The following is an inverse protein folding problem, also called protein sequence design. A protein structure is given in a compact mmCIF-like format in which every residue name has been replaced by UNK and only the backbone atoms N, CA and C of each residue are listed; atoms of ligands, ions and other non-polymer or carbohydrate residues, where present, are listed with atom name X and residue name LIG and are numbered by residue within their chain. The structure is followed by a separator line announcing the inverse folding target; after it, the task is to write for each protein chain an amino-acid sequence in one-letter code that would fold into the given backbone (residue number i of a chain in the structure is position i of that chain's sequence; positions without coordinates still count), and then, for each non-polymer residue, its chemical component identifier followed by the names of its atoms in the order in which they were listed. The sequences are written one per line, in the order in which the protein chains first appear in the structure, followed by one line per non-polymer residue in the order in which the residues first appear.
data_IF_576339908408
#
_entry.id   IF_576339908408
#
_cell.length_a   1.000
_cell.length_b   1.000
_cell.length_c   1.000
_cell.angle_alpha   90.00
_cell.angle_beta   90.00
_cell.angle_gamma   90.00
#
_symmetry.space_group_name_H-M   'P 1'
#
loop_
_entity.id
_entity.type
_entity.pdbx_description
1 polymer ?
#
# COMPACT_ATOMS: atom_id res chain seq x y z
N UNK A 1 19.84 23.64 -33.35
CA UNK A 1 19.98 22.52 -34.98
C UNK A 1 21.17 21.97 -34.15
N UNK A 2 20.79 20.57 -34.01
CA UNK A 2 19.63 19.34 -34.28
C UNK A 2 19.64 18.68 -33.64
N UNK A 3 18.78 18.13 -32.80
CA UNK A 3 18.14 16.72 -32.90
C UNK A 3 19.03 15.38 -33.61
N UNK A 4 18.60 14.50 -32.73
CA UNK A 4 19.21 13.24 -33.16
C UNK A 4 20.66 12.50 -32.68
N UNK A 5 20.54 11.34 -31.30
CA UNK A 5 20.35 10.03 -31.67
C UNK A 5 19.79 9.14 -30.48
N UNK A 6 19.70 8.98 -31.05
CA UNK A 6 17.98 7.62 -30.35
C UNK A 6 18.89 6.65 -28.99
N UNK A 7 18.45 6.62 -27.93
CA UNK A 7 18.03 4.94 -27.66
C UNK A 7 18.91 3.80 -28.04
N UNK A 8 19.61 3.97 -26.66
CA UNK A 8 19.77 1.88 -25.90
C UNK A 8 20.51 2.16 -24.51
N UNK A 9 19.91 1.95 -23.59
CA UNK A 9 19.03 0.55 -22.88
C UNK A 9 18.52 1.40 -21.84
N UNK A 10 17.30 0.51 -21.76
CA UNK A 10 16.69 0.38 -20.70
C UNK A 10 16.25 1.05 -19.29
N UNK A 11 15.16 2.01 -19.52
CA UNK A 11 14.06 1.54 -18.22
C UNK A 11 13.79 1.78 -16.78
N UNK A 12 14.80 3.33 -16.66
CA UNK A 12 14.86 3.85 -14.89
C UNK A 12 13.95 4.97 -15.13
N UNK A 13 13.11 5.36 -15.01
CA UNK A 13 12.02 6.59 -15.37
C UNK A 13 12.29 7.37 -13.99
N UNK A 14 13.07 8.83 -14.41
CA UNK A 14 13.47 9.65 -13.69
C UNK A 14 12.25 10.14 -12.49
N UNK A 15 10.72 9.29 -12.40
CA UNK A 15 10.12 9.89 -11.16
C UNK A 15 10.22 8.63 -10.10
N UNK A 16 11.29 7.58 -10.32
CA UNK A 16 11.61 7.15 -8.79
C UNK A 16 12.56 7.88 -7.47
N UNK A 17 13.11 9.27 -8.59
CA UNK A 17 14.32 10.02 -7.23
C UNK A 17 13.51 10.96 -6.62
N UNK A 18 12.44 11.25 -7.12
CA UNK A 18 11.70 12.51 -6.42
C UNK A 18 10.82 12.24 -5.24
N UNK A 19 10.36 11.00 -4.95
CA UNK A 19 10.09 9.96 -3.78
C UNK A 19 10.89 10.16 -2.78
N UNK A 20 12.07 9.70 -2.51
CA UNK A 20 12.90 9.95 -1.35
C UNK A 20 13.07 10.77 -0.26
N UNK A 21 12.53 11.91 -0.93
CA UNK A 21 13.12 13.43 -0.09
C UNK A 21 11.59 13.57 0.81
N UNK A 22 10.48 13.44 0.65
CA UNK A 22 9.43 13.63 0.97
C UNK A 22 8.56 12.42 1.91
N UNK A 23 9.36 11.21 2.21
CA UNK A 23 8.51 10.15 2.76
C UNK A 23 8.93 10.20 4.71
N UNK A 24 8.28 11.87 5.03
CA UNK A 24 8.02 11.29 6.28
C UNK A 24 6.74 10.35 6.68
N UNK A 25 7.12 8.84 7.48
CA UNK A 25 6.61 8.13 7.37
C UNK A 25 5.10 8.69 8.45
N UNK A 26 4.04 8.33 7.77
CA UNK A 26 2.80 8.36 8.73
C UNK A 26 2.72 7.45 9.78
N UNK A 27 2.97 8.02 11.16
CA UNK A 27 3.43 7.47 12.36
C UNK A 27 1.71 7.80 13.57
N UNK A 28 0.71 8.79 12.56
CA UNK A 28 -0.07 8.67 13.13
C UNK A 28 -1.14 7.35 13.29
N UNK A 29 -1.72 6.70 14.46
CA UNK A 29 -2.20 5.30 14.10
C UNK A 29 -3.42 5.68 14.10
N UNK A 30 -4.39 7.05 14.09
CA UNK A 30 -5.26 7.29 13.43
C UNK A 30 -5.28 7.29 12.29
N UNK A 31 -4.66 7.85 11.69
CA UNK A 31 -4.50 7.98 10.11
C UNK A 31 -4.64 6.62 9.59
N UNK A 32 -3.51 6.18 10.21
CA UNK A 32 -3.81 4.52 9.28
C UNK A 32 -4.61 3.53 9.78
N UNK A 33 -5.51 3.72 10.46
CA UNK A 33 -6.46 2.97 11.09
C UNK A 33 -7.88 3.81 9.62
N UNK A 34 -8.25 4.99 9.54
CA UNK A 34 -8.99 5.46 8.37
C UNK A 34 -8.11 4.58 7.28
N UNK A 35 -7.19 4.37 7.22
CA UNK A 35 -6.83 4.28 5.61
C UNK A 35 -7.01 2.87 5.59
N UNK A 36 -6.83 2.04 6.71
CA UNK A 36 -7.10 0.76 6.76
C UNK A 36 -8.93 0.21 6.57
N UNK A 37 -9.62 1.08 7.30
CA UNK A 37 -11.14 0.84 7.01
C UNK A 37 -11.54 1.21 5.61
N UNK A 38 -10.63 2.01 4.67
CA UNK A 38 -11.22 2.45 3.43
C UNK A 38 -10.95 1.38 3.09
N UNK A 39 -9.63 0.86 2.86
CA UNK A 39 -8.98 -0.67 2.02
C UNK A 39 -10.26 -1.06 2.40
N UNK A 40 -10.43 -1.55 3.41
CA UNK A 40 -11.81 -3.04 3.80
C UNK A 40 -12.61 -2.53 2.80
N UNK A 41 -13.35 -1.29 3.03
CA UNK A 41 -14.18 -1.44 2.35
C UNK A 41 -14.14 -1.03 0.97
N UNK A 42 -13.43 -0.76 0.26
CA UNK A 42 -13.37 -0.62 -1.04
C UNK A 42 -12.83 -1.61 -1.74
N UNK A 43 -11.98 -2.98 -1.21
CA UNK A 43 -11.58 -3.64 -1.04
C UNK A 43 -12.34 -5.12 -0.65
N UNK A 44 -13.38 -5.17 -0.46
CA UNK A 44 -14.89 -6.55 0.16
C UNK A 44 -14.08 -8.13 0.16
N UNK A 45 -14.00 -8.19 -1.29
CA UNK A 45 -13.73 -9.44 -2.04
C UNK A 45 -12.47 -9.63 -1.45
N UNK A 46 -11.06 -8.65 -1.71
CA UNK A 46 -10.07 -9.24 -0.98
C UNK A 46 -10.23 -9.36 1.03
N UNK A 47 -11.17 -9.12 1.66
CA UNK A 47 -11.61 -9.16 2.75
C UNK A 47 -11.92 -10.47 2.82
N UNK A 48 -13.35 -10.98 2.08
CA UNK A 48 -13.94 -11.70 2.07
C UNK A 48 -12.92 -13.06 1.84
N UNK A 49 -11.87 -13.08 0.71
CA UNK A 49 -10.66 -13.83 0.55
C UNK A 49 -10.19 -14.36 1.94
N UNK A 50 -9.37 -12.99 2.22
CA UNK A 50 -8.64 -13.47 4.00
C UNK A 50 -9.55 -13.99 4.30
N UNK A 51 -10.95 -14.04 5.09
CA UNK A 51 -11.72 -13.97 5.99
C UNK A 51 -12.10 -16.12 5.24
N UNK A 52 -11.84 -15.89 4.40
CA UNK A 52 -12.25 -17.52 4.03
C UNK A 52 -10.84 -18.18 4.21
N UNK A 53 -9.87 -17.63 5.15
CA UNK A 53 -8.47 -18.54 5.60
C UNK A 53 -7.61 -18.21 4.20
N UNK A 54 -7.66 -17.61 3.12
CA UNK A 54 -6.24 -16.74 2.54
C UNK A 54 -5.78 -15.84 3.00
N UNK A 55 -4.58 -16.33 3.75
CA UNK A 55 -3.99 -15.77 4.71
C UNK A 55 -3.30 -14.45 3.72
N UNK A 56 -2.80 -14.66 2.89
CA UNK A 56 -2.11 -14.12 1.09
C UNK A 56 -3.02 -12.66 1.18
N UNK A 57 -4.10 -12.73 1.33
CA UNK A 57 -5.07 -11.75 0.42
C UNK A 57 -5.03 -10.52 1.19
N UNK A 58 -4.15 -10.68 2.70
CA UNK A 58 -3.78 -9.37 3.40
C UNK A 58 -2.82 -8.53 2.69
N UNK A 59 -2.03 -9.56 2.36
CA UNK A 59 -0.74 -8.67 1.56
C UNK A 59 -1.72 -7.68 0.58
N UNK A 60 -2.19 -8.05 -0.47
CA UNK A 60 -3.40 -7.43 -1.01
C UNK A 60 -3.43 -6.23 -0.44
N UNK A 61 -4.77 -6.61 0.42
CA UNK A 61 -4.81 -5.07 1.19
C UNK A 61 -3.40 -3.96 1.37
N UNK A 62 -2.50 -4.61 1.90
CA UNK A 62 -1.15 -3.71 2.51
C UNK A 62 -1.02 -2.90 1.09
N UNK A 63 -0.24 -3.51 0.25
CA UNK A 63 -0.17 -2.85 -1.13
C UNK A 63 -1.60 -2.06 -1.81
N UNK A 64 -2.41 -2.05 -1.23
CA UNK A 64 -3.57 -0.71 -1.34
C UNK A 64 -3.50 0.28 -0.34
N UNK A 65 -3.28 0.14 0.67
CA UNK A 65 -2.86 0.76 1.84
C UNK A 65 -1.76 1.54 1.65
N UNK A 66 -0.44 0.76 1.49
CA UNK A 66 0.28 1.40 0.63
C UNK A 66 0.51 2.27 -0.47
N UNK A 67 -0.04 1.96 -1.48
CA UNK A 67 -0.47 2.62 -2.46
C UNK A 67 -1.54 4.52 -2.24
N UNK A 68 -2.12 4.30 -1.63
CA UNK A 68 -3.35 5.54 -0.92
C UNK A 68 -2.40 6.44 0.24
N UNK A 69 -1.65 5.71 0.72
CA UNK A 69 -0.87 6.42 1.74
C UNK A 69 0.77 6.97 0.71
N UNK A 70 0.54 6.64 -0.41
CA UNK A 70 2.20 6.81 -1.62
C UNK A 70 3.08 6.59 -0.73
N UNK A 71 3.05 5.40 0.14
CA UNK A 71 4.34 4.89 0.53
C UNK A 71 4.62 5.61 1.58
N UNK A 72 3.97 6.22 2.02
CA UNK A 72 4.21 6.75 3.53
C UNK A 72 4.11 6.17 4.47
N UNK A 73 2.97 4.89 4.55
CA UNK A 73 2.56 4.04 5.61
C UNK A 73 3.89 3.10 6.02
N UNK A 74 3.95 2.34 7.32
CA UNK A 74 5.18 1.03 7.44
C UNK A 74 3.96 -0.29 7.09
N UNK A 75 4.79 -0.90 6.17
CA UNK A 75 3.53 -2.46 5.65
C UNK A 75 3.39 -3.16 7.00
N UNK A 76 4.29 -3.01 7.87
CA UNK A 76 4.48 -3.59 9.10
C UNK A 76 3.04 -3.31 10.12
N UNK A 77 3.04 -2.10 10.07
CA UNK A 77 2.13 -1.44 10.93
C UNK A 77 0.58 -1.89 9.99
N UNK A 78 0.69 -1.51 8.89
CA UNK A 78 -0.33 -1.52 8.36
C UNK A 78 -0.76 -3.53 8.09
N UNK A 79 0.02 -4.27 8.06
CA UNK A 79 -0.45 -6.16 8.43
C UNK A 79 -1.34 -5.80 9.74
N UNK A 80 -0.19 -5.55 11.19
CA UNK A 80 -1.20 -5.35 12.43
C UNK A 80 -2.45 -5.02 12.17
N UNK A 81 -2.54 -3.78 11.63
CA UNK A 81 -4.14 -3.10 11.88
C UNK A 81 -5.25 -4.07 10.84
N UNK A 82 -4.59 -4.36 9.68
CA UNK A 82 -5.37 -5.24 8.74
C UNK A 82 -5.85 -6.75 9.95
N UNK A 83 -5.03 -7.40 10.26
CA UNK A 83 -4.64 -8.81 11.02
C UNK A 83 -5.73 -8.38 11.81
N UNK A 84 -5.44 -7.09 13.28
CA UNK A 84 -6.31 -7.06 14.13
C UNK A 84 -7.45 -6.33 13.92
N UNK A 85 -8.05 -5.60 12.88
CA UNK A 85 -9.12 -5.62 12.52
C UNK A 85 -9.96 -6.36 11.81
N UNK A 86 -9.55 -7.27 11.15
CA UNK A 86 -10.03 -8.55 9.84
C UNK A 86 -10.03 -9.41 11.33
N UNK A 87 -9.21 -9.89 12.33
CA UNK A 87 -9.84 -10.93 13.34
C UNK A 87 -10.70 -10.71 14.48
N UNK A 88 -10.60 -9.28 14.81
CA UNK A 88 -11.50 -8.63 15.78
C UNK A 88 -13.15 -9.17 15.16
N UNK A 89 -13.16 -9.06 13.70
CA UNK A 89 -14.64 -9.90 13.19
C UNK A 89 -15.25 -10.83 12.96
N UNK A 90 -14.55 -11.86 13.90
CA UNK A 90 -14.75 -13.33 14.05
C UNK A 90 -14.78 -13.81 15.78
N UNK A 91 -15.31 -12.74 16.24
CA UNK A 91 -15.22 -13.17 17.91
C UNK A 91 -17.05 -13.11 18.13
#
# INVERSE_FOLDING_TARGET
KEVFSCMYETRETPQKIVQEKNLVQITDIEELQTVVEEVINENPKIVQDYLSGKTQAVSALIGQAMKKTKGKANPKQLHELFVKKLNYKEG
#
